data_IF_835390749391
#
_entry.id   IF_835390749391
#
_cell.length_a   1.000
_cell.length_b   1.000
_cell.length_c   1.000
_cell.angle_alpha   90.00
_cell.angle_beta   90.00
_cell.angle_gamma   90.00
#
_symmetry.space_group_name_H-M   'P 1'
#
loop_
_entity.id
_entity.type
_entity.pdbx_description
1 polymer ?
#
# COMPACT_ATOMS: atom_id res chain seq x y z
N UNK A 1 2.72 -8.33 7.07
CA UNK A 1 1.61 -8.30 7.02
C UNK A 1 0.56 -8.67 8.63
N UNK A 2 1.18 -9.17 9.38
CA UNK A 2 0.55 -9.15 10.69
C UNK A 2 0.11 -7.94 11.76
N UNK A 3 1.04 -7.30 11.36
CA UNK A 3 1.24 -5.92 11.96
C UNK A 3 0.11 -4.35 11.08
N UNK A 4 0.22 -4.87 10.08
CA UNK A 4 -0.63 -3.79 9.26
C UNK A 4 -2.00 -4.29 9.68
N UNK A 5 -2.38 -5.66 9.35
CA UNK A 5 -4.06 -6.31 10.19
C UNK A 5 -4.22 -5.92 11.34
N UNK A 6 -3.22 -5.75 12.26
CA UNK A 6 -3.76 -5.54 13.63
C UNK A 6 -4.02 -4.42 13.83
N UNK A 7 -2.92 -3.13 13.16
CA UNK A 7 -3.49 -1.56 13.12
C UNK A 7 -4.67 -1.37 12.42
N UNK A 8 -5.19 -2.26 11.08
CA UNK A 8 -6.75 -1.87 10.75
C UNK A 8 -7.31 -2.13 11.52
N UNK A 9 -7.52 -3.33 12.17
CA UNK A 9 -8.23 -4.13 13.30
C UNK A 9 -9.18 -3.27 14.14
N UNK A 10 -7.37 -2.73 14.88
CA UNK A 10 -7.87 -1.38 15.59
C UNK A 10 -8.05 -0.21 15.27
N UNK A 11 -7.60 0.61 14.58
CA UNK A 11 -8.22 1.49 13.73
C UNK A 11 -10.15 1.41 13.43
N UNK A 12 -10.13 0.18 12.53
CA UNK A 12 -11.42 0.20 12.71
C UNK A 12 -12.55 0.22 14.11
N UNK A 13 -11.95 -0.06 15.28
CA UNK A 13 -13.08 -0.14 16.60
C UNK A 13 -12.87 1.61 17.13
N UNK A 14 -12.43 1.95 16.58
CA UNK A 14 -12.08 3.83 17.36
C UNK A 14 -12.87 4.90 16.42
N UNK A 15 -13.45 4.62 15.08
CA UNK A 15 -13.88 5.96 14.36
C UNK A 15 -15.27 5.61 13.98
N UNK A 16 -16.72 5.64 14.71
CA UNK A 16 -17.83 5.45 13.81
C UNK A 16 -18.40 6.40 12.89
N UNK A 17 -17.53 7.45 12.45
CA UNK A 17 -17.95 8.33 11.81
C UNK A 17 -17.21 8.09 10.45
N UNK A 18 -15.89 7.57 10.47
CA UNK A 18 -15.29 7.46 9.56
C UNK A 18 -16.02 6.36 8.55
N UNK A 19 -16.82 5.55 8.63
CA UNK A 19 -17.76 4.41 7.83
C UNK A 19 -18.75 5.69 6.94
N UNK A 20 -18.45 6.71 7.18
CA UNK A 20 -19.91 7.37 6.70
C UNK A 20 -19.62 7.45 5.03
N UNK A 21 -18.73 6.83 4.70
CA UNK A 21 -18.46 6.68 3.04
C UNK A 21 -19.12 5.40 2.46
N UNK A 22 -20.48 5.75 2.80
CA UNK A 22 -21.17 4.40 2.40
C UNK A 22 -20.55 3.91 0.89
N UNK A 23 -19.82 2.78 0.17
CA UNK A 23 -19.99 2.48 -0.83
C UNK A 23 -21.21 1.96 -1.31
N UNK A 24 -21.53 2.75 -2.41
CA UNK A 24 -22.92 2.92 -3.05
C UNK A 24 -22.36 1.21 -4.48
N UNK A 25 -23.87 0.39 -4.15
CA UNK A 25 -23.96 -0.95 -5.14
C UNK A 25 -23.80 -0.05 -6.19
N UNK A 26 -22.99 -0.81 -7.73
CA UNK A 26 -22.72 -0.15 -8.94
C UNK A 26 -22.15 1.01 -8.84
N UNK A 27 -21.11 1.19 -7.70
CA UNK A 27 -19.49 2.49 -8.39
C UNK A 27 -18.70 1.26 -8.45
N UNK A 28 -18.16 1.46 -9.47
CA UNK A 28 -16.75 0.87 -9.90
C UNK A 28 -15.51 1.24 -8.81
N UNK A 29 -15.07 0.66 -8.09
CA UNK A 29 -13.42 0.96 -7.13
C UNK A 29 -12.50 -0.22 -7.61
N UNK A 30 -11.62 0.98 -8.36
CA UNK A 30 -10.41 0.62 -8.51
C UNK A 30 -9.44 0.08 -7.36
N UNK A 31 -8.48 -0.82 -7.61
CA UNK A 31 -7.71 -0.62 -6.56
C UNK A 31 -6.41 -0.16 -7.52
N UNK A 32 -5.63 1.01 -6.42
CA UNK A 32 -4.43 1.70 -6.85
C UNK A 32 -2.70 1.06 -6.63
N UNK A 33 -2.15 0.68 -7.24
CA UNK A 33 -0.93 0.28 -7.06
C UNK A 33 0.60 1.32 -7.34
N UNK A 34 1.29 1.28 -6.06
CA UNK A 34 2.39 2.43 -6.18
C UNK A 34 3.85 1.38 -5.67
N UNK A 35 4.24 0.66 -6.46
CA UNK A 35 5.54 0.02 -6.31
C UNK A 35 6.58 -0.36 -7.19
N UNK A 36 7.94 -0.90 -6.85
CA UNK A 36 8.60 -1.33 -7.96
C UNK A 36 7.67 -2.49 -9.42
N UNK A 37 8.69 -2.13 -10.20
CA UNK A 37 8.20 -2.41 -11.78
C UNK A 37 7.77 -4.46 -11.42
N UNK A 38 8.21 -4.99 -10.91
CA UNK A 38 8.10 -6.29 -10.71
C UNK A 38 6.63 -6.77 -9.72
N UNK A 39 6.64 -5.69 -8.61
CA UNK A 39 5.18 -5.28 -8.53
C UNK A 39 4.75 -5.25 -9.15
N UNK A 40 4.24 -4.26 -9.76
CA UNK A 40 3.31 -3.21 -10.41
C UNK A 40 3.15 -4.05 -11.83
N UNK A 41 4.00 -4.86 -12.40
CA UNK A 41 3.72 -5.71 -13.05
C UNK A 41 2.94 -7.21 -13.12
N UNK A 42 3.52 -7.73 -11.92
CA UNK A 42 2.61 -8.77 -11.36
C UNK A 42 1.13 -8.49 -11.24
N UNK A 43 0.81 -7.07 -10.39
CA UNK A 43 -0.72 -7.24 -10.49
C UNK A 43 -1.10 -6.37 -11.72
N UNK A 44 -0.84 -6.08 -12.67
CA UNK A 44 -1.06 -5.86 -13.92
C UNK A 44 -1.86 -6.86 -14.61
N UNK A 45 -0.45 -8.02 -14.65
CA UNK A 45 -1.09 -9.63 -14.78
C UNK A 45 -2.17 -9.73 -14.37
N UNK A 46 -2.85 -9.44 -12.67
CA UNK A 46 -3.05 -10.23 -12.56
C UNK A 46 -4.63 -9.88 -12.77
N UNK A 47 -5.08 -8.70 -13.69
CA UNK A 47 -5.99 -7.61 -14.05
C UNK A 47 -6.44 -6.47 -13.34
N UNK A 48 -5.39 -6.02 -12.38
CA UNK A 48 -5.93 -4.86 -11.50
C UNK A 48 -5.58 -3.68 -12.22
N UNK A 49 -4.73 -3.80 -13.23
CA UNK A 49 -4.52 -2.31 -13.75
C UNK A 49 -5.56 -1.87 -14.62
N UNK A 50 -6.10 -0.53 -14.43
CA UNK A 50 -6.69 0.21 -15.60
C UNK A 50 -6.02 1.42 -15.73
N UNK A 51 -5.78 1.16 -17.28
CA UNK A 51 -4.93 2.37 -17.94
C UNK A 51 -6.25 2.40 -19.04
N UNK A 52 -7.55 2.53 -18.93
CA UNK A 52 -8.28 2.89 -20.04
C UNK A 52 -7.95 4.00 -20.73
N UNK A 53 -8.18 4.59 -21.64
CA UNK A 53 -7.61 5.86 -22.22
C UNK A 53 -9.07 6.54 -22.49
N UNK A 54 -9.95 6.06 -21.82
CA UNK A 54 -11.40 6.81 -22.25
C UNK A 54 -11.92 7.13 -20.89
N UNK A 55 -10.95 6.36 -19.58
CA UNK A 55 -11.33 7.55 -18.61
C UNK A 55 -10.76 8.73 -18.00
N UNK A 56 -11.08 10.31 -17.95
CA UNK A 56 -10.05 11.00 -17.95
C UNK A 56 -9.59 11.18 -17.13
N UNK A 57 -9.39 10.29 -15.65
CA UNK A 57 -8.51 9.99 -14.62
C UNK A 57 -7.04 9.49 -14.69
N UNK A 58 -6.28 9.25 -15.58
CA UNK A 58 -5.65 8.69 -15.06
C UNK A 58 -5.04 7.28 -15.09
N UNK A 59 -3.73 6.29 -14.87
CA UNK A 59 -3.66 5.57 -14.62
C UNK A 59 -3.73 5.19 -13.03
N UNK A 60 -4.57 3.49 -12.99
CA UNK A 60 -3.84 3.61 -11.35
C UNK A 60 -2.77 2.73 -10.74
N UNK A 61 -1.89 2.97 -11.24
CA UNK A 61 -0.74 2.02 -10.82
C UNK A 61 0.59 3.48 -11.31
N UNK A 62 1.42 3.78 -10.25
CA UNK A 62 2.71 4.33 -10.03
C UNK A 62 4.12 3.29 -10.04
N UNK A 63 4.69 3.14 -10.85
CA UNK A 63 5.91 2.36 -10.98
C UNK A 63 6.99 3.33 -10.39
N UNK A 64 7.83 2.82 -9.32
CA UNK A 64 9.13 3.51 -8.56
C UNK A 64 10.23 2.91 -8.81
N UNK A 65 11.00 3.73 -9.54
CA UNK A 65 12.99 3.18 -9.87
C UNK A 65 13.06 3.86 -8.60
N UNK A 66 14.63 3.57 -8.77
CA UNK A 66 15.70 3.75 -7.68
C UNK A 66 16.15 5.26 -8.05
N UNK A 67 15.61 5.96 -8.76
CA UNK A 67 16.06 7.26 -9.51
C UNK A 67 14.65 7.98 -9.25
N UNK A 68 13.72 7.37 -9.11
CA UNK A 68 12.77 8.42 -8.55
C UNK A 68 12.90 9.21 -7.45
N UNK A 69 12.37 10.13 -7.50
CA UNK A 69 12.65 11.50 -6.00
C UNK A 69 11.29 11.22 -5.60
N UNK A 70 11.15 11.25 -4.13
CA UNK A 70 10.42 11.17 -2.70
C UNK A 70 9.65 11.88 -3.27
N UNK A 71 9.34 13.41 -3.37
CA UNK A 71 8.45 14.11 -4.30
C UNK A 71 7.69 13.89 -5.10
N UNK A 72 8.17 13.09 -6.12
CA UNK A 72 7.12 12.12 -7.05
C UNK A 72 6.00 11.27 -6.91
N UNK A 73 6.92 10.32 -5.91
CA UNK A 73 6.40 9.37 -4.96
C UNK A 73 5.17 10.07 -3.97
N UNK A 74 5.41 11.26 -3.48
CA UNK A 74 4.63 11.58 -2.86
C UNK A 74 3.24 12.18 -3.07
N UNK A 75 3.83 12.79 -4.24
CA UNK A 75 2.42 13.72 -5.58
C UNK A 75 1.91 12.54 -6.30
N UNK A 76 2.29 11.54 -6.35
CA UNK A 76 1.39 10.36 -6.68
C UNK A 76 0.47 9.66 -5.96
N UNK A 77 1.41 9.71 -4.38
CA UNK A 77 0.30 9.29 -3.34
C UNK A 77 -0.83 9.99 -3.51
N UNK A 78 -0.57 11.53 -3.36
CA UNK A 78 -2.00 12.50 -2.80
C UNK A 78 -2.68 12.07 -4.05
N UNK A 79 -2.13 12.15 -5.05
CA UNK A 79 -3.18 12.09 -6.71
C UNK A 79 -4.04 10.75 -6.61
N UNK A 80 -3.68 9.92 -6.21
CA UNK A 80 -4.34 8.48 -5.77
C UNK A 80 -5.59 8.56 -4.95
N UNK A 81 -4.95 9.28 -3.56
CA UNK A 81 -6.04 9.35 -2.37
C UNK A 81 -6.98 10.60 -2.81
N UNK A 82 -6.39 11.23 -3.55
CA UNK A 82 -7.61 12.42 -3.75
C UNK A 82 -8.81 11.87 -4.69
N UNK A 83 -8.55 10.74 -5.49
CA UNK A 83 -9.55 10.11 -6.25
C UNK A 83 -10.59 9.17 -5.36
N UNK A 84 -11.63 9.24 -6.19
CA UNK A 84 -13.05 8.81 -5.46
C UNK A 84 -13.55 7.86 -5.89
N UNK A 85 -12.96 7.60 -7.12
CA UNK A 85 -13.19 6.03 -7.63
C UNK A 85 -12.24 4.91 -7.09
N UNK A 86 -10.63 5.29 -5.97
CA UNK A 86 -10.17 4.41 -5.87
C UNK A 86 -10.35 3.82 -3.94
N UNK A 87 -10.80 2.53 -4.00
CA UNK A 87 -11.14 1.99 -3.12
C UNK A 87 -10.16 1.88 -1.93
N UNK A 88 -8.62 1.79 -2.71
CA UNK A 88 -7.61 0.70 -1.89
C UNK A 88 -6.75 0.91 -2.71
N UNK A 89 -5.29 1.55 -2.15
CA UNK A 89 -3.87 1.83 -2.34
C UNK A 89 -3.19 0.71 -1.85
N UNK A 90 -2.72 0.06 -2.98
CA UNK A 90 -1.37 -1.20 -2.53
C UNK A 90 0.09 -0.24 -2.59
N UNK A 91 0.54 -0.49 -1.46
CA UNK A 91 1.95 0.37 -1.97
C UNK A 91 2.99 -0.75 -1.13
N UNK A 92 4.29 -0.49 -1.60
CA UNK A 92 5.73 -1.58 -1.12
C UNK A 92 5.70 -0.38 -0.20
N UNK A 93 6.30 -1.40 1.19
CA UNK A 93 6.50 -0.98 2.06
C UNK A 93 7.87 -0.50 2.41
N UNK A 94 9.01 -0.50 1.58
CA UNK A 94 10.29 0.23 1.27
C UNK A 94 9.69 1.53 0.66
N UNK A 95 9.08 1.73 0.13
CA UNK A 95 8.48 2.79 -0.68
C UNK A 95 7.80 3.64 0.35
N UNK A 96 6.55 2.93 1.05
CA UNK A 96 5.71 3.49 2.20
C UNK A 96 6.40 4.06 3.41
N UNK A 97 7.57 3.77 3.61
CA UNK A 97 9.01 4.06 4.58
C UNK A 97 9.39 5.69 4.23
N UNK A 98 10.08 6.18 3.02
CA UNK A 98 10.40 7.12 2.37
C UNK A 98 8.93 8.11 2.56
N UNK A 99 7.93 8.01 2.29
CA UNK A 99 6.97 8.96 2.45
C UNK A 99 5.63 9.00 3.55
N UNK A 100 6.27 8.10 4.57
CA UNK A 100 5.75 7.92 5.86
C UNK A 100 5.53 8.75 6.30
N UNK A 101 5.63 10.21 6.74
CA UNK A 101 4.58 11.16 6.85
C UNK A 101 3.21 11.31 6.20
N UNK A 102 3.14 11.61 4.76
CA UNK A 102 2.05 11.28 3.52
C UNK A 102 1.07 9.89 4.32
N UNK A 103 1.83 9.07 4.59
CA UNK A 103 0.58 7.77 4.84
C UNK A 103 0.17 7.96 5.88
N UNK A 104 0.69 8.54 7.09
CA UNK A 104 0.13 8.77 8.46
C UNK A 104 -0.24 9.94 9.02
N UNK A 105 -0.37 10.88 7.34
CA UNK A 105 -1.17 11.93 7.37
C UNK A 105 -3.00 11.84 7.18
N UNK A 106 -2.74 10.30 5.92
CA UNK A 106 -4.09 10.03 5.77
C UNK A 106 -5.01 9.24 6.69
N UNK A 107 -6.02 9.83 7.48
CA UNK A 107 -6.73 9.66 7.80
C UNK A 107 -8.40 8.40 7.90
N UNK A 108 -8.47 9.36 6.70
CA UNK A 108 -9.81 8.92 6.04
C UNK A 108 -9.57 7.09 5.59
N UNK A 109 -11.30 6.85 5.92
CA UNK A 109 -11.22 4.83 6.00
C UNK A 109 -11.01 4.81 4.24
N UNK A 110 -11.04 5.96 3.42
CA UNK A 110 -11.12 5.51 2.12
C UNK A 110 -10.71 6.40 1.35
N UNK A 111 -9.85 6.33 0.31
CA UNK A 111 -9.10 4.68 -0.05
C UNK A 111 -8.26 4.53 1.25
N UNK A 112 -8.56 2.96 1.41
CA UNK A 112 -7.96 2.21 2.40
C UNK A 112 -6.29 1.48 1.99
N UNK A 113 -5.23 2.11 2.49
CA UNK A 113 -3.72 2.02 2.29
C UNK A 113 -2.94 0.82 2.86
N UNK A 114 -2.57 -0.10 2.67
CA UNK A 114 -2.31 -1.56 2.50
C UNK A 114 -0.66 -1.39 2.08
N UNK A 115 0.19 -1.63 2.82
CA UNK A 115 1.94 -1.88 2.79
C UNK A 115 2.04 -3.83 2.15
N UNK A 116 2.21 -3.75 0.93
CA UNK A 116 2.46 -4.92 0.74
C UNK A 116 4.57 -5.43 0.86
N UNK A 117 4.86 -6.47 0.78
CA UNK A 117 6.22 -6.56 0.65
C UNK A 117 6.53 -6.43 -0.75
N UNK A 118 7.71 -6.03 -1.13
CA UNK A 118 8.72 -6.63 -2.15
C UNK A 118 9.53 -7.44 -1.93
N UNK A 119 10.15 -7.78 -3.69
CA UNK A 119 10.93 -8.95 -3.96
C UNK A 119 12.28 -8.48 -3.60
N UNK A 120 12.58 -7.06 -3.81
CA UNK A 120 13.90 -6.89 -3.96
C UNK A 120 14.62 -6.96 -2.27
N UNK A 121 13.99 -7.05 -0.99
CA UNK A 121 14.55 -7.17 0.17
C UNK A 121 14.79 -8.45 0.60
N UNK A 122 16.02 -8.97 0.64
CA UNK A 122 16.18 -10.53 1.06
C UNK A 122 15.98 -10.17 2.41
N UNK A 123 15.05 -11.49 2.52
CA UNK A 123 14.98 -12.00 4.14
C UNK A 123 15.88 -11.78 5.40
N UNK A 124 16.01 -10.84 5.85
CA UNK A 124 17.16 -10.59 6.72
C UNK A 124 17.26 -11.19 8.37
N UNK A 125 17.36 -12.46 8.49
CA UNK A 125 17.24 -13.18 9.60
C UNK A 125 17.51 -12.56 11.02
N UNK A 126 18.70 -11.25 10.70
CA UNK A 126 18.90 -10.80 12.01
C UNK A 126 18.10 -9.33 12.05
N UNK A 127 16.59 -9.20 11.24
CA UNK A 127 15.76 -8.59 11.97
C UNK A 127 14.10 -9.23 12.00
N UNK A 128 14.16 -10.07 11.87
CA UNK A 128 13.05 -11.16 12.60
C UNK A 128 13.15 -11.63 13.53
N UNK A 129 12.00 -10.99 14.60
CA UNK A 129 12.39 -11.29 16.40
C UNK A 129 11.49 -12.60 16.20
N UNK A 130 10.85 -13.52 15.36
CA UNK A 130 10.47 -14.63 15.22
C UNK A 130 11.71 -15.78 15.30
N UNK A 131 12.71 -15.44 14.30
CA UNK A 131 14.22 -16.38 13.66
C UNK A 131 15.17 -15.74 14.61
N UNK A 132 15.27 -14.87 15.76
CA UNK A 132 16.20 -14.24 16.98
C UNK A 132 15.55 -15.45 18.22
N UNK A 133 14.23 -15.71 17.97
CA UNK A 133 13.52 -16.33 19.47
C UNK A 133 13.71 -17.86 18.76
N UNK A 134 13.91 -18.68 17.67
CA UNK A 134 14.31 -19.71 17.35
C UNK A 134 15.56 -20.21 17.29
N UNK A 135 16.57 -19.46 16.96
CA UNK A 135 18.15 -19.69 17.19
C UNK A 135 18.78 -19.08 18.65
N UNK A 136 18.10 -18.47 19.79
CA UNK A 136 18.02 -18.59 20.70
C UNK A 136 17.37 -19.91 21.50
N UNK A 137 16.52 -20.55 21.05
CA UNK A 137 15.66 -21.80 21.57
C UNK A 137 16.55 -23.00 20.79
N UNK A 138 17.28 -22.80 19.59
CA UNK A 138 17.87 -23.98 19.10
C UNK A 138 19.46 -24.03 19.30
N UNK A 139 20.29 -22.42 19.99
CA UNK A 139 21.52 -22.93 20.80
C UNK A 139 22.12 -22.44 19.55
N UNK A 140 21.84 -21.34 18.69
CA UNK A 140 23.03 -21.13 17.72
C UNK A 140 23.21 -19.36 18.27
N UNK A 141 24.53 -19.62 18.80
CA UNK A 141 25.08 -18.40 19.02
C UNK A 141 25.83 -17.78 17.82
#
# INVERSE_FOLDING_TARGET
VTVSVLYWVRAAGEQPNAMAKKFRAGEERLVAIIGDEDTVSGFLLAGVGDATPKKKRGPNFFVVDKTTPVSEIENAFRAMVARTDIAMVLICQHIANDIRYAVESHKEALPCVMEIPSKQIAFDESKDPVLQKLNRFLGAA
#
